data_IF_604092464537
#
_entry.id   IF_604092464537
#
_cell.length_a   1.000
_cell.length_b   1.000
_cell.length_c   1.000
_cell.angle_alpha   90.00
_cell.angle_beta   90.00
_cell.angle_gamma   90.00
#
_symmetry.space_group_name_H-M   'P 1'
#
loop_
_entity.id
_entity.type
_entity.pdbx_description
1 polymer ?
#
# COMPACT_ATOMS: atom_id res chain seq x y z
N UNK A 1 7.96 1.61 6.24
CA UNK A 1 7.09 1.95 5.73
C UNK A 1 6.69 3.19 4.93
N UNK A 2 7.05 4.14 5.70
CA UNK A 2 6.80 5.70 5.52
C UNK A 2 7.47 5.77 4.06
N UNK A 3 8.90 5.39 3.33
CA UNK A 3 9.77 5.67 2.45
C UNK A 3 9.30 5.15 1.35
N UNK A 4 8.46 4.23 1.49
CA UNK A 4 8.25 3.32 0.00
C UNK A 4 7.06 3.56 -0.19
N UNK A 5 5.28 3.47 0.76
CA UNK A 5 4.44 3.42 0.44
C UNK A 5 3.87 5.01 0.89
N UNK A 6 4.40 5.36 1.71
CA UNK A 6 3.40 6.45 2.93
C UNK A 6 4.34 8.12 1.84
N UNK A 7 5.43 7.80 0.74
CA UNK A 7 5.60 8.99 -0.19
C UNK A 7 4.42 9.41 -1.41
N UNK A 8 3.34 8.12 -1.19
CA UNK A 8 2.69 8.58 -2.18
C UNK A 8 1.12 8.46 -2.48
N UNK A 9 1.26 7.61 -0.60
CA UNK A 9 -0.72 7.46 -0.45
C UNK A 9 -0.25 8.25 0.72
N UNK A 10 -2.19 8.69 1.11
CA UNK A 10 -1.91 8.83 3.08
C UNK A 10 -2.85 7.39 3.19
N UNK A 11 -2.55 7.12 4.41
CA UNK A 11 -3.30 6.18 5.68
C UNK A 11 -2.83 6.35 6.67
N UNK A 12 -3.70 7.01 7.66
CA UNK A 12 -3.77 7.08 9.03
C UNK A 12 -3.08 6.46 9.89
N UNK A 13 -3.46 5.30 9.91
CA UNK A 13 -2.70 4.50 10.35
C UNK A 13 -1.45 4.09 10.82
N UNK A 14 -0.66 4.59 9.21
CA UNK A 14 0.99 4.58 9.43
C UNK A 14 1.30 5.64 9.53
N UNK A 15 0.54 6.84 9.80
CA UNK A 15 0.87 8.21 9.68
C UNK A 15 0.99 8.47 8.75
N UNK A 16 0.90 8.86 7.27
CA UNK A 16 1.45 8.95 5.98
C UNK A 16 0.33 10.24 5.52
N UNK A 17 0.92 10.85 4.78
CA UNK A 17 -0.58 12.09 4.45
C UNK A 17 0.28 12.35 2.58
N UNK A 18 1.11 11.05 1.50
CA UNK A 18 0.97 11.03 0.28
C UNK A 18 -0.24 11.17 -0.48
N UNK A 19 0.15 12.25 -1.69
CA UNK A 19 -1.31 12.33 -2.37
C UNK A 19 -1.27 12.22 -3.70
N UNK A 20 -0.71 11.31 -4.14
CA UNK A 20 0.16 10.79 -5.65
C UNK A 20 -0.93 9.72 -6.07
N UNK A 21 -1.25 8.54 -5.08
CA UNK A 21 -1.57 7.57 -4.87
C UNK A 21 -3.16 7.66 -4.46
N UNK A 22 -4.10 6.86 -4.73
CA UNK A 22 -5.21 7.30 -3.48
C UNK A 22 -5.12 7.09 -2.28
N UNK A 23 -5.93 7.72 -1.60
CA UNK A 23 -6.37 7.27 -0.05
C UNK A 23 -6.67 5.96 0.50
N UNK A 24 -5.74 5.34 1.20
CA UNK A 24 -6.04 3.90 1.41
C UNK A 24 -6.97 4.12 2.44
N UNK A 25 -7.61 5.09 3.69
CA UNK A 25 -8.50 5.19 4.59
C UNK A 25 -9.63 5.52 3.90
N UNK A 26 -9.95 6.20 2.49
CA UNK A 26 -10.99 6.39 1.74
C UNK A 26 -11.27 4.96 0.62
N UNK A 27 -10.19 4.23 0.35
CA UNK A 27 -10.43 3.45 -1.20
C UNK A 27 -10.58 2.03 -0.31
N UNK A 28 -9.91 1.78 1.29
CA UNK A 28 -9.90 0.98 2.03
C UNK A 28 -10.06 -0.88 1.00
N UNK A 29 -9.08 -0.85 0.03
CA UNK A 29 -9.27 -2.11 -0.48
C UNK A 29 -8.94 -3.58 0.35
N UNK A 30 -9.11 -4.67 -0.55
CA UNK A 30 -8.65 -5.70 0.29
C UNK A 30 -7.72 -6.54 0.26
N UNK A 31 -7.43 -7.64 0.71
CA UNK A 31 -5.65 -8.21 0.65
C UNK A 31 -5.16 -8.58 -0.51
N UNK A 32 -5.96 -8.74 -1.45
CA UNK A 32 -5.98 -9.27 -2.58
C UNK A 32 -5.60 -8.28 -3.54
N UNK A 33 -6.43 -7.38 -3.83
CA UNK A 33 -6.16 -6.18 -4.65
C UNK A 33 -4.89 -5.37 -3.98
N UNK A 34 -4.78 -5.42 -2.48
CA UNK A 34 -3.18 -4.84 -2.62
C UNK A 34 -2.01 -5.46 -3.02
N UNK A 35 -2.19 -7.39 -2.82
CA UNK A 35 -0.85 -7.84 -3.27
C UNK A 35 -0.46 -7.40 -4.79
N UNK A 36 -2.16 -7.69 -5.43
CA UNK A 36 -1.92 -7.35 -6.80
C UNK A 36 -1.50 -5.92 -7.60
N UNK A 37 -1.98 -5.06 -6.17
CA UNK A 37 -1.08 -3.58 -6.61
C UNK A 37 0.61 -3.75 -6.47
N UNK A 38 1.14 -3.98 -5.50
CA UNK A 38 2.33 -3.98 -5.39
C UNK A 38 2.74 -5.03 -6.37
N UNK A 39 2.46 -6.20 -6.69
CA UNK A 39 2.87 -7.11 -7.73
C UNK A 39 2.57 -6.03 -9.27
N UNK A 40 1.92 -5.50 -9.84
CA UNK A 40 1.63 -5.06 -10.94
C UNK A 40 1.81 -3.88 -11.63
N UNK A 41 2.11 -2.95 -10.20
CA UNK A 41 2.58 -1.40 -10.12
C UNK A 41 1.35 -0.46 -10.89
N UNK A 42 0.50 -0.54 -10.93
CA UNK A 42 -0.91 0.68 -11.64
C UNK A 42 -0.41 1.65 -11.61
N UNK A 43 -0.64 2.23 -13.04
CA UNK A 43 -0.42 3.49 -13.25
C UNK A 43 1.14 3.81 -13.08
N UNK A 44 1.32 5.21 -12.39
CA UNK A 44 2.82 5.58 -11.90
C UNK A 44 3.37 4.38 -10.54
N UNK A 45 2.50 3.33 -10.05
CA UNK A 45 3.25 2.81 -8.83
C UNK A 45 4.05 1.71 -9.26
N UNK A 46 5.77 2.06 -9.13
CA UNK A 46 6.08 1.05 -9.46
C UNK A 46 5.93 -0.85 -9.14
N UNK A 47 6.11 -1.53 -9.95
CA UNK A 47 5.86 -3.01 -9.85
C UNK A 47 6.82 -3.48 -9.07
N UNK A 48 6.46 -4.72 -8.43
CA UNK A 48 6.97 -5.97 -7.18
C UNK A 48 7.64 -4.82 -6.39
N UNK A 49 7.01 -4.39 -5.88
CA UNK A 49 7.58 -3.16 -4.78
C UNK A 49 8.15 -4.37 -3.43
N UNK A 50 7.17 -4.94 -2.76
CA UNK A 50 7.28 -5.77 -2.11
C UNK A 50 7.41 -7.40 -2.34
N UNK A 51 7.66 -8.87 -2.37
CA UNK A 51 7.29 -9.83 -1.99
C UNK A 51 7.46 -10.94 -1.29
N UNK A 52 6.47 -12.23 -1.64
CA UNK A 52 6.36 -13.17 -0.46
C UNK A 52 5.18 -12.52 0.71
N UNK A 53 6.22 -12.78 1.74
CA UNK A 53 5.65 -12.65 3.10
C UNK A 53 5.45 -11.30 3.57
N UNK A 54 6.62 -10.61 2.93
CA UNK A 54 6.42 -8.74 3.48
C UNK A 54 5.08 -7.75 2.62
N UNK A 55 5.58 -8.80 1.50
CA UNK A 55 3.84 -8.39 0.83
C UNK A 55 2.13 -8.27 1.57
N UNK A 56 2.27 -9.72 1.87
CA UNK A 56 1.08 -10.21 2.84
C UNK A 56 1.03 -9.11 4.19
N UNK A 57 2.61 -9.31 4.92
CA UNK A 57 2.59 -8.49 5.88
C UNK A 57 1.92 -7.32 6.36
N UNK A 58 2.07 -6.42 4.57
CA UNK A 58 1.68 -4.86 4.22
C UNK A 58 0.36 -4.98 3.85
N UNK A 59 -0.45 -5.72 3.06
CA UNK A 59 -1.60 -5.65 2.68
C UNK A 59 -2.50 -6.44 3.99
N UNK A 60 -2.11 -7.52 5.02
CA UNK A 60 -3.38 -7.59 5.43
C UNK A 60 -3.44 -6.74 7.04
N UNK A 61 -4.65 -6.29 7.13
CA UNK A 61 -4.92 -4.87 7.87
C UNK A 61 -4.22 -5.67 9.58
N UNK A 62 -3.31 -4.07 9.89
CA UNK A 62 -2.98 -4.90 11.38
C UNK A 62 -3.75 -4.69 12.74
N UNK A 63 -3.33 -6.05 13.52
CA UNK A 63 -4.54 -6.43 14.26
C UNK A 63 -4.20 -5.41 15.49
N UNK A 64 -3.54 -4.13 15.69
CA UNK A 64 -3.60 -3.61 16.64
C UNK A 64 -4.08 -2.12 16.36
#
# INVERSE_FOLDING_TARGET
MVSTCGACHTLSDAGTNGQIGPDLDDVAPDVEEVLTAIETGPAQMPENLLEGEEARQVAEPSPW
#
